data_IF_875738756291
#
_entry.id   IF_875738756291
#
_cell.length_a   1.000
_cell.length_b   1.000
_cell.length_c   1.000
_cell.angle_alpha   90.00
_cell.angle_beta   90.00
_cell.angle_gamma   90.00
#
_symmetry.space_group_name_H-M   'P 1'
#
loop_
_entity.id
_entity.type
_entity.pdbx_description
1 polymer ?
#
# COMPACT_ATOMS: atom_id res chain seq x y z
N UNK A 1 5.39 -18.98 -4.69
CA UNK A 1 6.22 -18.04 -5.56
C UNK A 1 6.26 -16.74 -4.98
N UNK A 2 7.42 -16.17 -4.45
CA UNK A 2 8.24 -15.38 -4.13
C UNK A 2 7.42 -14.07 -4.30
N UNK A 3 6.57 -13.06 -3.38
CA UNK A 3 5.83 -12.10 -4.30
C UNK A 3 6.79 -10.35 -4.27
N UNK A 4 7.01 -10.35 -5.39
CA UNK A 4 8.23 -8.92 -5.46
C UNK A 4 7.69 -7.86 -4.84
N UNK A 5 8.36 -7.12 -3.75
CA UNK A 5 8.35 -6.21 -3.07
C UNK A 5 7.45 -4.61 -3.77
N UNK A 6 6.37 -3.99 -3.67
CA UNK A 6 6.60 -2.64 -4.28
C UNK A 6 7.61 -1.81 -3.88
N UNK A 7 7.56 -1.03 -4.58
CA UNK A 7 8.44 0.21 -4.90
C UNK A 7 7.91 1.16 -3.54
N UNK A 8 8.44 1.53 -2.26
CA UNK A 8 8.02 3.00 -1.83
C UNK A 8 9.21 3.78 -1.86
N UNK A 9 8.63 5.28 -2.70
CA UNK A 9 9.16 5.91 -2.95
C UNK A 9 8.89 7.11 -1.93
N UNK A 10 9.48 7.96 -0.47
CA UNK A 10 9.09 9.21 0.16
C UNK A 10 9.63 10.58 -0.40
N UNK A 11 8.18 10.71 -1.00
CA UNK A 11 8.28 12.12 -1.51
C UNK A 11 8.03 13.41 -0.87
N UNK A 12 7.45 13.49 0.08
CA UNK A 12 7.38 14.36 1.49
C UNK A 12 7.75 14.10 3.02
N UNK A 13 8.67 14.34 3.63
CA UNK A 13 8.48 13.97 4.86
C UNK A 13 9.10 15.61 5.27
N UNK A 14 7.86 16.02 6.64
CA UNK A 14 8.19 17.35 6.89
C UNK A 14 7.05 17.08 8.49
N UNK A 15 7.47 18.18 9.35
CA UNK A 15 6.95 18.02 10.63
C UNK A 15 4.83 18.16 10.28
N UNK A 16 4.79 17.97 9.66
CA UNK A 16 3.03 17.75 9.33
C UNK A 16 2.49 16.53 8.91
N UNK A 17 3.35 16.12 7.59
CA UNK A 17 3.02 15.39 6.54
C UNK A 17 3.91 14.35 6.00
N UNK A 18 3.60 13.18 6.10
CA UNK A 18 4.54 12.56 5.39
C UNK A 18 3.97 11.69 4.47
N UNK A 19 4.00 11.45 2.73
CA UNK A 19 4.16 11.02 1.32
C UNK A 19 4.42 10.29 1.07
N UNK A 20 4.05 9.26 0.88
CA UNK A 20 4.81 7.98 0.19
C UNK A 20 4.13 7.50 -0.68
N UNK A 21 4.31 7.18 -2.19
CA UNK A 21 4.35 6.92 -3.14
C UNK A 21 4.85 5.55 -3.38
N UNK A 22 3.46 4.74 -3.62
CA UNK A 22 4.25 3.09 -4.10
C UNK A 22 3.48 2.74 -5.26
N UNK A 23 4.50 2.01 -5.97
CA UNK A 23 4.39 1.57 -6.89
C UNK A 23 4.53 0.16 -7.09
N UNK A 24 3.28 -0.68 -7.70
CA UNK A 24 3.33 -1.91 -7.70
C UNK A 24 3.17 -2.76 -8.97
N UNK A 25 4.38 -3.74 -9.06
CA UNK A 25 4.10 -4.55 -10.17
C UNK A 25 3.06 -5.22 -10.25
N UNK A 26 2.48 -6.43 -10.50
CA UNK A 26 1.28 -6.98 -10.82
C UNK A 26 1.82 -8.23 -9.73
N UNK A 27 0.77 -8.49 -8.66
CA UNK A 27 1.48 -9.28 -7.93
C UNK A 27 2.34 -9.30 -6.51
N UNK A 28 2.75 -7.76 -6.73
CA UNK A 28 3.87 -7.24 -5.85
C UNK A 28 3.55 -7.19 -4.15
N UNK A 29 3.87 -7.09 -3.05
CA UNK A 29 3.05 -6.99 -2.13
C UNK A 29 3.86 -5.42 -1.44
N UNK A 30 3.22 -5.23 -0.51
CA UNK A 30 4.04 -4.04 0.73
C UNK A 30 4.78 -4.99 1.93
N UNK A 31 4.48 -6.50 1.89
CA UNK A 31 4.97 -7.11 3.53
C UNK A 31 3.76 -7.01 4.51
N UNK A 32 4.08 -7.44 5.53
CA UNK A 32 3.37 -7.06 6.88
C UNK A 32 3.66 -6.16 7.45
N UNK A 33 3.12 -4.88 8.18
CA UNK A 33 3.62 -3.60 8.52
C UNK A 33 2.55 -3.53 9.23
N UNK A 34 2.45 -2.38 9.73
CA UNK A 34 1.40 -1.45 10.88
C UNK A 34 1.41 -0.66 10.79
N UNK A 35 0.13 0.68 10.62
CA UNK A 35 0.29 1.81 10.38
C UNK A 35 0.47 2.53 11.55
N UNK A 36 1.05 3.51 11.25
CA UNK A 36 1.93 4.01 12.53
C UNK A 36 1.13 5.20 12.86
N UNK A 37 0.55 5.94 11.66
CA UNK A 37 -0.33 7.09 12.00
C UNK A 37 -1.53 7.03 10.83
N UNK A 38 -2.71 8.13 10.97
CA UNK A 38 -3.88 7.95 10.35
C UNK A 38 -3.33 8.57 9.26
N UNK A 39 -4.04 7.79 8.38
CA UNK A 39 -3.27 8.11 6.98
C UNK A 39 -4.41 8.03 5.53
N UNK A 40 -4.41 8.81 4.54
CA UNK A 40 -4.81 8.53 3.44
C UNK A 40 -4.71 8.13 2.05
N UNK A 41 -5.17 7.37 1.39
CA UNK A 41 -4.89 6.84 0.07
C UNK A 41 -5.50 7.66 -0.76
N UNK A 42 -4.48 8.04 -1.80
CA UNK A 42 -5.07 8.47 -3.15
C UNK A 42 -4.27 7.81 -4.27
N UNK A 43 -5.28 6.96 -4.90
CA UNK A 43 -4.72 6.37 -5.83
C UNK A 43 -4.88 7.42 -7.21
N UNK A 44 -3.76 7.15 -8.09
CA UNK A 44 -3.24 7.84 -9.14
C UNK A 44 -3.62 6.71 -10.39
N UNK A 45 -4.09 5.33 -10.32
CA UNK A 45 -4.10 4.23 -10.69
C UNK A 45 -5.22 3.27 -10.25
N UNK A 46 -6.03 2.64 -11.14
CA UNK A 46 -7.22 1.84 -10.60
C UNK A 46 -6.52 0.75 -9.98
N UNK A 47 -6.79 0.42 -8.94
CA UNK A 47 -5.65 -1.23 -8.39
C UNK A 47 -7.09 -1.91 -7.72
N UNK A 48 -7.24 -3.25 -8.63
CA UNK A 48 -7.46 -4.27 -7.90
C UNK A 48 -6.67 -5.13 -6.44
N UNK A 49 -6.71 -4.62 -5.22
CA UNK A 49 -5.63 -5.26 -4.54
C UNK A 49 -6.06 -6.10 -3.38
N UNK A 50 -5.55 -7.32 -2.93
CA UNK A 50 -5.68 -8.32 -1.82
C UNK A 50 -4.87 -7.83 -0.44
N UNK A 51 -5.59 -7.51 0.22
CA UNK A 51 -5.39 -7.15 1.60
C UNK A 51 -6.05 -8.01 2.77
N UNK A 52 -4.05 -8.57 2.97
CA UNK A 52 -4.62 -9.44 3.56
C UNK A 52 -4.15 -9.42 5.77
N UNK A 53 -4.99 -9.39 6.34
CA UNK A 53 -5.51 -8.98 7.73
C UNK A 53 -5.06 -10.03 9.06
N UNK A 54 -4.74 -9.73 10.01
CA UNK A 54 -4.39 -10.63 11.34
C UNK A 54 -5.81 -11.51 11.64
N UNK A 55 -4.96 -12.71 11.44
CA UNK A 55 -6.25 -13.59 11.82
C UNK A 55 -6.05 -14.44 10.30
N UNK A 56 -5.44 -14.11 9.61
CA UNK A 56 -5.28 -15.38 8.21
C UNK A 56 -6.66 -15.05 7.57
N UNK A 57 -7.21 -13.74 7.65
CA UNK A 57 -8.52 -13.47 6.53
C UNK A 57 -7.78 -12.72 5.60
N UNK A 58 -8.36 -12.19 4.25
CA UNK A 58 -8.42 -11.70 3.30
C UNK A 58 -9.55 -11.45 2.63
N UNK A 59 -9.32 -9.58 2.30
CA UNK A 59 -10.31 -9.09 1.57
C UNK A 59 -9.88 -8.85 -0.01
N UNK A 60 -10.85 -8.74 -1.11
CA UNK A 60 -10.59 -8.00 -2.24
C UNK A 60 -11.07 -6.78 -2.57
N UNK A 61 -10.35 -5.67 -2.90
CA UNK A 61 -10.82 -4.46 -2.87
C UNK A 61 -10.70 -3.44 -4.31
N UNK A 62 -11.39 -2.71 -4.61
CA UNK A 62 -10.66 -1.98 -5.75
C UNK A 62 -10.87 -0.46 -5.48
N UNK A 63 -9.94 -0.39 -5.58
CA UNK A 63 -8.91 1.10 -5.07
C UNK A 63 -9.23 2.32 -6.23
N UNK A 64 -9.99 3.19 -6.07
CA UNK A 64 -9.97 3.71 -7.29
C UNK A 64 -9.60 5.20 -7.41
N UNK A 65 -8.86 5.29 -8.49
CA UNK A 65 -8.04 6.67 -9.14
C UNK A 65 -9.14 7.81 -9.48
#
# INVERSE_FOLDING_TARGET
>A
MERTTAVATMLIDNDRVRVTRFDFAPGAETTWHRHEHDYVITAITELNMRLEEPGNTEREVTVTA
#
